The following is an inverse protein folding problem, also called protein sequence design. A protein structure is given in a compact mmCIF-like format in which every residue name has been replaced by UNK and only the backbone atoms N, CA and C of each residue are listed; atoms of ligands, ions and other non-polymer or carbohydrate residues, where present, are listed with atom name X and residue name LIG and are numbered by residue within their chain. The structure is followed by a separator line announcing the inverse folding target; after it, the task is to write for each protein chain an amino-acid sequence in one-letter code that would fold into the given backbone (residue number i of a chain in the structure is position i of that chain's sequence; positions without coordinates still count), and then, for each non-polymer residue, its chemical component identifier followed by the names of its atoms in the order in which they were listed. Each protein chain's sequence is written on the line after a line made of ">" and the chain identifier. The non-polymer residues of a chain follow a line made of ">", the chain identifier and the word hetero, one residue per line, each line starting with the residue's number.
data_IF_843032921502
#
_entry.id   IF_843032921502
#
_cell.length_a   1.000
_cell.length_b   1.000
_cell.length_c   1.000
_cell.angle_alpha   90.00
_cell.angle_beta   90.00
_cell.angle_gamma   90.00
#
_symmetry.space_group_name_H-M   'P 1'
#
loop_
_entity.id
_entity.type
_entity.pdbx_description
1 polymer ?
#
# COMPACT_ATOMS: atom_id res chain seq x y z
N UNK A 1 -16.01 -26.29 10.39
CA UNK A 1 -15.36 -26.11 12.10
C UNK A 1 -15.98 -27.01 13.45
N UNK A 2 -17.52 -27.12 13.18
CA UNK A 2 -18.16 -28.07 14.43
C UNK A 2 -18.19 -28.63 14.39
N UNK A 3 -17.54 -30.36 13.90
CA UNK A 3 -17.53 -31.43 14.26
C UNK A 3 -16.00 -31.77 14.68
N UNK A 4 -15.01 -30.97 14.58
CA UNK A 4 -13.89 -31.71 15.50
C UNK A 4 -13.05 -30.18 16.04
N UNK A 5 -13.26 -30.36 17.25
CA UNK A 5 -12.79 -28.96 18.19
C UNK A 5 -11.58 -29.05 18.22
N UNK A 6 -11.09 -30.43 18.57
CA UNK A 6 -9.41 -30.83 18.73
C UNK A 6 -8.69 -30.13 17.72
N UNK A 7 -9.09 -29.87 16.61
CA UNK A 7 -7.86 -28.86 15.36
C UNK A 7 -8.04 -27.58 15.85
N UNK A 8 -8.65 -26.56 16.70
CA UNK A 8 -8.60 -25.27 17.07
C UNK A 8 -7.21 -25.73 18.04
N UNK A 9 -6.46 -26.54 18.44
CA UNK A 9 -5.84 -26.39 19.53
C UNK A 9 -4.19 -26.77 18.62
N UNK A 10 -4.12 -26.75 17.52
CA UNK A 10 -2.74 -27.08 16.38
C UNK A 10 -2.63 -25.65 15.89
N UNK A 11 -3.81 -25.17 15.40
CA UNK A 11 -4.22 -24.11 14.82
C UNK A 11 -3.85 -22.60 15.73
N UNK A 12 -4.16 -22.75 17.06
CA UNK A 12 -3.70 -21.93 17.87
C UNK A 12 -2.44 -21.70 18.61
N UNK A 13 -2.00 -22.91 18.19
CA UNK A 13 -0.42 -23.23 18.73
C UNK A 13 0.51 -22.60 17.38
N UNK A 14 0.06 -22.82 16.18
CA UNK A 14 0.32 -22.72 14.77
C UNK A 14 0.18 -20.83 15.05
N UNK A 15 -0.82 -20.29 15.48
CA UNK A 15 -0.95 -18.70 15.23
C UNK A 15 0.12 -17.81 16.19
N UNK A 16 0.57 -18.79 17.54
CA UNK A 16 1.71 -18.20 18.55
C UNK A 16 3.30 -18.49 17.99
N UNK A 17 3.37 -19.35 17.10
CA UNK A 17 4.92 -19.70 16.28
C UNK A 17 4.85 -18.66 15.33
N UNK A 18 3.69 -18.28 14.52
CA UNK A 18 3.95 -17.66 13.54
C UNK A 18 4.42 -15.84 14.01
N UNK A 19 3.27 -15.58 14.98
CA UNK A 19 3.40 -14.17 16.22
C UNK A 19 4.81 -14.12 16.10
N UNK A 20 5.54 -14.90 17.11
CA UNK A 20 6.78 -15.28 17.94
C UNK A 20 7.59 -14.92 16.60
N UNK A 21 7.92 -15.75 15.07
CA UNK A 21 8.43 -15.55 14.10
C UNK A 21 8.50 -14.47 13.73
N UNK A 22 6.88 -13.40 13.95
CA UNK A 22 7.29 -12.36 12.96
C UNK A 22 7.52 -11.15 14.24
N UNK A 23 7.61 -11.36 15.58
CA UNK A 23 8.23 -10.42 16.44
C UNK A 23 9.77 -10.52 16.19
N UNK A 24 10.17 -11.49 16.50
CA UNK A 24 11.89 -11.44 16.04
C UNK A 24 12.38 -11.21 14.57
N UNK A 25 11.55 -11.14 13.18
CA UNK A 25 11.68 -10.75 12.17
C UNK A 25 11.95 -8.85 12.65
N UNK A 26 10.74 -8.59 12.80
CA UNK A 26 10.35 -7.30 13.40
C UNK A 26 10.97 -6.68 14.39
N UNK A 27 12.16 -6.95 15.31
CA UNK A 27 12.28 -6.33 16.37
C UNK A 27 13.68 -5.69 16.02
N UNK A 28 14.30 -6.05 14.91
CA UNK A 28 15.51 -4.71 14.93
C UNK A 28 15.25 -3.68 13.98
N UNK A 29 14.11 -3.79 13.47
CA UNK A 29 13.76 -2.30 12.48
C UNK A 29 12.29 -2.07 13.19
N UNK A 30 12.12 -2.33 14.71
CA UNK A 30 10.50 -2.02 14.63
C UNK A 30 9.33 -1.14 14.79
N UNK A 31 10.91 0.11 14.46
CA UNK A 31 10.51 1.34 13.98
C UNK A 31 9.91 1.67 12.39
N UNK A 32 10.60 0.66 11.63
CA UNK A 32 10.30 1.37 10.30
C UNK A 32 9.10 0.40 9.75
N UNK A 33 9.22 -0.83 10.26
CA UNK A 33 8.46 -2.14 9.95
C UNK A 33 7.28 -2.29 10.42
N UNK A 34 7.07 -1.72 11.51
CA UNK A 34 5.80 -2.33 12.04
C UNK A 34 4.67 -0.56 11.62
N UNK A 35 3.39 -1.27 11.78
CA UNK A 35 2.28 -0.33 11.14
C UNK A 35 1.72 -0.41 9.67
N UNK A 36 0.84 0.76 9.08
CA UNK A 36 1.09 0.65 7.70
C UNK A 36 2.45 0.87 7.13
N UNK A 37 3.13 2.29 7.14
CA UNK A 37 4.36 1.90 6.53
C UNK A 37 4.33 3.56 6.14
N UNK A 38 2.87 3.95 5.92
CA UNK A 38 2.72 5.29 5.75
C UNK A 38 2.99 6.76 6.38
N UNK A 39 3.20 6.23 7.69
CA UNK A 39 3.59 7.22 8.79
C UNK A 39 5.39 7.61 8.45
N UNK A 40 5.83 5.72 8.44
CA UNK A 40 6.99 5.89 8.73
C UNK A 40 7.67 6.85 7.14
N UNK A 41 6.96 6.59 5.94
CA UNK A 41 7.23 7.16 4.45
C UNK A 41 7.17 8.60 4.59
N UNK A 42 6.17 9.04 4.80
CA UNK A 42 5.72 10.94 4.93
C UNK A 42 7.15 11.15 6.10
N UNK A 43 7.94 10.65 6.95
CA UNK A 43 8.40 11.31 7.85
C UNK A 43 10.06 10.97 7.49
N UNK A 44 10.02 10.03 6.55
CA UNK A 44 11.30 10.10 5.41
C UNK A 44 11.15 11.06 4.28
N UNK A 45 9.83 11.18 3.66
CA UNK A 45 9.85 12.35 2.43
C UNK A 45 10.12 13.92 3.14
N UNK A 46 9.72 13.83 4.64
CA UNK A 46 9.58 14.78 4.58
C UNK A 46 11.25 15.37 5.57
N UNK A 47 11.99 14.24 5.35
CA UNK A 47 13.55 14.55 5.92
C UNK A 47 13.81 14.53 7.30
N UNK A 48 12.13 14.04 8.09
CA UNK A 48 12.41 13.58 9.33
C UNK A 48 13.20 12.22 9.95
N UNK A 49 13.07 11.37 9.03
CA UNK A 49 13.44 9.30 9.49
C UNK A 49 14.50 9.24 8.22
N UNK A 50 15.39 8.58 8.62
CA UNK A 50 15.89 7.61 7.05
C UNK A 50 15.69 6.51 7.39
N UNK A 51 15.58 5.57 6.36
CA UNK A 51 15.05 4.25 6.21
C UNK A 51 16.19 3.49 5.66
N UNK A 52 16.82 2.35 5.49
CA UNK A 52 17.70 1.68 5.19
C UNK A 52 16.62 0.45 4.54
N UNK A 53 16.70 0.61 2.94
CA UNK A 53 16.01 0.34 2.17
C UNK A 53 15.54 -1.47 1.82
N UNK A 54 16.77 -2.26 1.91
CA UNK A 54 17.22 -3.57 2.33
C UNK A 54 16.53 -4.20 3.27
N UNK A 55 16.89 -3.74 4.77
CA UNK A 55 16.20 -4.33 5.91
C UNK A 55 14.82 -4.33 5.96
N UNK A 56 14.30 -3.21 5.55
CA UNK A 56 13.20 -2.92 5.58
C UNK A 56 12.06 -3.47 4.61
N UNK A 57 12.51 -3.63 3.58
CA UNK A 57 11.70 -4.12 2.16
C UNK A 57 11.38 -5.57 2.58
N UNK A 58 12.61 -6.31 2.80
CA UNK A 58 12.46 -8.03 3.16
C UNK A 58 11.64 -8.34 4.09
N UNK A 59 11.84 -7.66 5.29
CA UNK A 59 11.11 -7.54 6.50
C UNK A 59 9.82 -7.60 6.45
N UNK A 60 9.46 -6.47 5.90
CA UNK A 60 7.90 -5.82 5.80
C UNK A 60 7.27 -6.94 4.42
N UNK A 61 7.51 -7.46 3.30
CA UNK A 61 7.53 -8.27 2.64
C UNK A 61 7.00 -9.88 3.66
N UNK A 62 7.67 -10.79 4.05
CA UNK A 62 8.07 -11.58 5.10
C UNK A 62 6.88 -11.63 6.03
N UNK A 63 7.05 -10.60 7.11
CA UNK A 63 5.96 -10.12 7.86
C UNK A 63 4.47 -10.35 7.04
N UNK A 64 4.24 -9.56 6.17
CA UNK A 64 3.44 -9.03 5.92
C UNK A 64 2.46 -10.60 5.15
N UNK A 65 3.22 -11.44 4.66
CA UNK A 65 2.77 -12.66 4.09
C UNK A 65 2.17 -13.22 5.56
N UNK A 66 3.11 -13.70 6.41
CA UNK A 66 3.10 -14.19 7.70
C UNK A 66 2.05 -13.42 8.50
N UNK A 67 1.74 -12.49 8.10
CA UNK A 67 0.02 -12.02 9.05
C UNK A 67 -0.88 -12.07 8.33
N UNK A 68 -0.91 -12.08 6.66
CA UNK A 68 -1.98 -11.93 5.97
C UNK A 68 -2.99 -13.40 5.45
N UNK A 69 -1.84 -14.19 5.17
CA UNK A 69 -1.84 -15.19 4.91
C UNK A 69 -2.88 -16.10 6.13
N UNK A 70 -2.65 -16.32 7.06
CA UNK A 70 -3.16 -16.56 8.31
C UNK A 70 -5.10 -16.05 8.58
N UNK A 71 -4.95 -15.34 7.93
CA UNK A 71 -5.73 -14.33 8.13
C UNK A 71 -6.68 -13.07 9.07
N UNK A 72 -5.44 -12.23 9.77
CA UNK A 72 -5.50 -11.54 10.35
C UNK A 72 -5.62 -10.15 9.77
N UNK A 73 -6.45 -9.20 10.28
CA UNK A 73 -7.20 -8.04 10.07
C UNK A 73 -6.32 -6.92 9.54
N UNK A 74 -5.71 -7.08 8.68
CA UNK A 74 -4.60 -6.86 8.00
C UNK A 74 -4.72 -6.35 6.49
N UNK A 75 -4.77 -5.39 5.69
CA UNK A 75 -4.58 -5.07 4.18
C UNK A 75 -3.51 -5.23 3.86
N UNK A 76 -2.87 -5.15 2.44
CA UNK A 76 -1.93 -5.60 1.40
C UNK A 76 -0.99 -3.95 1.55
N UNK A 77 -2.31 -2.91 1.54
CA UNK A 77 -1.76 -1.54 1.73
C UNK A 77 -0.59 -0.93 1.87
N UNK A 78 -0.64 -0.72 3.12
CA UNK A 78 0.57 -0.56 3.77
C UNK A 78 1.84 -1.27 3.47
N UNK A 79 1.93 -2.20 3.31
CA UNK A 79 3.31 -3.08 2.60
C UNK A 79 3.70 -3.06 1.59
N UNK A 80 2.66 -2.51 0.17
CA UNK A 80 2.68 -2.68 -0.93
C UNK A 80 3.75 -1.56 -1.13
N UNK A 81 2.62 -0.25 -0.35
CA UNK A 81 3.72 1.14 -0.31
C UNK A 81 4.77 1.54 -0.17
N UNK A 82 4.97 0.76 1.07
CA UNK A 82 6.57 0.63 1.77
C UNK A 82 7.40 0.02 0.83
N UNK A 83 6.74 -0.98 0.55
CA UNK A 83 8.29 -1.82 -0.33
C UNK A 83 8.12 -1.29 -1.77
N UNK A 84 7.54 -0.86 -2.23
CA UNK A 84 7.67 -0.28 -3.34
C UNK A 84 8.61 1.16 -3.26
N UNK A 85 8.12 2.57 -2.24
CA UNK A 85 9.36 2.63 -1.83
C UNK A 85 10.66 2.85 -1.17
N UNK A 86 10.69 1.07 -1.32
CA UNK A 86 12.10 0.82 -0.65
C UNK A 86 13.16 0.62 -1.70
N UNK A 87 11.96 -0.03 -3.25
CA UNK A 87 12.46 0.26 -4.18
C UNK A 87 12.92 0.63 -5.17
N UNK A 88 12.32 1.98 -4.67
CA UNK A 88 12.70 3.30 -5.34
C UNK A 88 13.96 3.57 -4.65
N UNK A 89 13.92 3.96 -3.06
CA UNK A 89 15.07 3.73 -2.58
C UNK A 89 16.49 3.28 -3.32
N UNK A 90 16.57 1.58 -3.65
CA UNK A 90 17.34 0.87 -3.88
C UNK A 90 17.49 1.30 -5.64
N UNK A 91 17.29 1.78 -6.49
CA UNK A 91 16.94 2.10 -7.55
C UNK A 91 18.28 3.50 -7.33
N UNK A 92 17.73 4.34 -6.40
CA UNK A 92 19.04 5.78 -6.05
C UNK A 92 20.13 4.81 -5.94
N UNK A 93 20.16 4.04 -5.10
CA UNK A 93 21.21 4.14 -4.21
C UNK A 93 22.53 2.90 -5.32
N UNK A 94 21.45 2.05 -5.92
CA UNK A 94 22.32 1.56 -6.46
C UNK A 94 22.36 1.33 -8.05
N UNK A 95 21.77 2.69 -8.84
CA UNK A 95 22.26 3.30 -10.20
C UNK A 95 22.05 4.59 -9.99
N UNK A 96 21.95 5.19 -9.85
CA UNK A 96 21.43 6.99 -9.81
C UNK A 96 22.25 7.21 -8.97
N UNK A 97 22.60 7.33 -7.84
CA UNK A 97 23.40 8.10 -7.04
C UNK A 97 23.04 9.59 -6.76
N UNK A 98 21.56 9.73 -6.65
CA UNK A 98 21.29 11.60 -6.87
C UNK A 98 21.08 11.89 -5.58
N UNK A 99 21.34 13.03 -5.50
CA UNK A 99 20.91 14.14 -4.35
C UNK A 99 19.36 13.77 -3.80
N UNK A 100 19.47 13.59 -2.55
CA UNK A 100 18.30 13.56 -1.14
C UNK A 100 17.29 13.82 -1.73
N UNK A 101 16.77 15.13 -2.44
CA UNK A 101 15.49 15.64 -3.43
C UNK A 101 15.02 14.68 -4.35
N UNK A 102 15.90 14.23 -5.77
CA UNK A 102 15.04 12.95 -6.44
C UNK A 102 15.35 11.95 -5.70
N UNK A 103 16.10 11.39 -4.73
CA UNK A 103 16.23 10.00 -4.11
C UNK A 103 14.72 9.84 -3.86
N UNK A 104 13.89 11.27 -3.15
CA UNK A 104 12.76 11.05 -2.42
C UNK A 104 11.52 10.89 -3.36
N UNK A 105 11.86 11.52 -5.13
CA UNK A 105 10.83 11.78 -6.02
C UNK A 105 11.19 9.94 -6.49
N UNK A 106 12.41 9.44 -6.25
CA UNK A 106 12.27 7.75 -7.11
C UNK A 106 11.25 7.35 -5.96
N UNK A 107 11.62 6.98 -4.74
CA UNK A 107 10.89 6.63 -3.62
C UNK A 107 9.00 7.09 -3.78
N UNK A 108 8.81 7.82 -3.91
CA UNK A 108 7.11 8.67 -4.40
C UNK A 108 6.65 7.79 -5.65
N UNK A 109 7.84 7.75 -6.46
CA UNK A 109 6.95 7.30 -7.58
C UNK A 109 6.94 5.58 -7.22
N UNK A 110 7.71 4.90 -6.41
CA UNK A 110 7.55 3.86 -5.95
C UNK A 110 6.44 3.78 -4.89
N UNK A 111 5.91 4.47 -4.18
CA UNK A 111 4.66 4.70 -2.92
C UNK A 111 3.45 4.16 -4.48
N UNK A 112 3.29 5.18 -5.63
CA UNK A 112 1.96 5.03 -6.35
C UNK A 112 1.97 3.71 -7.30
N UNK A 113 3.38 3.37 -7.62
CA UNK A 113 3.65 2.07 -7.90
C UNK A 113 3.56 0.82 -6.85
N UNK A 114 3.35 0.72 -5.80
CA UNK A 114 2.64 0.09 -4.99
C UNK A 114 1.52 -0.22 -4.44
N UNK A 115 0.71 1.28 -4.48
CA UNK A 115 -0.69 1.15 -4.34
C UNK A 115 -1.41 0.47 -5.55
N UNK A 116 -0.82 0.68 -6.87
CA UNK A 116 -1.15 0.50 -7.30
C UNK A 116 -1.47 -1.44 -8.20
N UNK A 117 -0.08 -1.85 -7.60
CA UNK A 117 -0.01 -3.03 -7.38
C UNK A 117 -1.20 -3.81 -6.58
N UNK A 118 -1.16 -3.29 -5.86
CA UNK A 118 -2.32 -3.02 -4.27
C UNK A 118 -3.82 -3.55 -4.54
N UNK A 119 -4.33 -2.62 -5.84
CA UNK A 119 -5.29 -2.19 -5.98
C UNK A 119 -5.91 -2.53 -7.34
N UNK A 120 -4.89 -3.11 -8.44
CA UNK A 120 -4.84 -2.45 -9.89
C UNK A 120 -5.81 -1.09 -10.16
N UNK A 121 -5.02 -0.20 -9.57
CA UNK A 121 -5.92 1.14 -9.93
C UNK A 121 -4.83 2.37 -9.99
N UNK A 122 -4.48 2.09 -11.15
CA UNK A 122 -3.40 3.05 -11.47
C UNK A 122 -3.83 4.71 -10.99
N UNK A 123 -5.09 5.36 -11.34
CA UNK A 123 -5.18 6.62 -11.02
C UNK A 123 -5.47 6.90 -9.24
N UNK A 124 -6.03 5.85 -8.29
CA UNK A 124 -5.96 5.79 -7.24
C UNK A 124 -4.32 5.83 -5.95
N UNK A 125 -3.50 5.41 -6.96
CA UNK A 125 -2.25 4.85 -6.61
C UNK A 125 -1.87 6.44 -6.97
N UNK A 126 -1.73 7.22 -8.17
CA UNK A 126 -1.05 8.43 -7.90
C UNK A 126 -2.06 9.39 -7.51
N UNK A 127 -3.46 9.39 -7.51
CA UNK A 127 -3.95 10.61 -6.20
C UNK A 127 -3.78 10.24 -5.00
N UNK A 128 -3.52 9.15 -4.81
CA UNK A 128 -2.97 9.36 -2.90
C UNK A 128 -1.56 9.70 -2.86
N UNK A 129 -0.39 9.43 -3.43
CA UNK A 129 0.66 10.27 -3.74
C UNK A 129 0.66 11.34 -3.08
N UNK A 130 -0.67 12.11 -4.57
CA UNK A 130 -0.14 13.62 -4.31
C UNK A 130 -1.20 14.14 -3.24
N UNK A 131 -2.03 12.94 -3.27
CA UNK A 131 -3.19 14.29 -2.10
C UNK A 131 -3.28 13.83 -0.80
N UNK A 132 -2.31 12.56 -0.58
CA UNK A 132 -2.14 12.22 0.99
C UNK A 132 -0.51 12.52 1.25
N UNK A 133 0.42 12.20 0.28
CA UNK A 133 1.92 11.86 0.48
C UNK A 133 2.59 13.18 0.43
N UNK A 134 2.57 13.82 -0.41
CA UNK A 134 2.82 14.91 -0.90
C UNK A 134 2.67 16.30 -0.93
N UNK A 135 1.48 16.37 -0.81
CA UNK A 135 0.15 17.54 -1.27
C UNK A 135 0.88 18.70 -2.09
N UNK A 136 1.44 17.99 -3.13
CA UNK A 136 1.63 18.80 -4.15
C UNK A 136 1.52 17.94 -5.54
N UNK A 137 0.98 18.80 -6.39
CA UNK A 137 0.08 18.52 -7.93
C UNK A 137 1.40 18.85 -9.21
N UNK A 138 2.80 19.10 -8.91
CA UNK A 138 3.66 19.57 -9.85
C UNK A 138 3.80 18.26 -11.00
N UNK A 139 3.56 19.31 -12.54
CA UNK A 139 3.87 18.02 -13.34
C UNK A 139 5.02 16.91 -13.30
N UNK A 140 5.80 17.31 -12.71
CA UNK A 140 7.28 16.57 -12.23
C UNK A 140 6.88 15.45 -11.41
N UNK A 141 6.07 15.81 -10.78
CA UNK A 141 5.66 14.26 -9.39
C UNK A 141 4.49 13.76 -10.14
N UNK A 142 3.56 14.70 -11.16
CA UNK A 142 2.34 13.34 -11.72
C UNK A 142 2.74 12.98 -12.75
N UNK A 143 3.50 13.04 -13.82
CA UNK A 143 3.43 12.10 -14.63
C UNK A 143 4.26 11.02 -14.39
N UNK A 144 5.71 11.33 -13.46
CA UNK A 144 6.18 10.10 -13.22
C UNK A 144 5.22 8.80 -12.72
N UNK A 145 4.87 9.77 -11.56
CA UNK A 145 3.78 8.76 -10.56
C UNK A 145 3.12 8.26 -11.25
N UNK A 146 2.10 8.65 -12.52
CA UNK A 146 1.15 7.71 -13.23
C UNK A 146 1.53 7.08 -14.23
N UNK A 147 2.55 7.13 -14.66
CA UNK A 147 3.45 5.93 -15.50
C UNK A 147 4.22 4.70 -14.64
N UNK A 148 4.23 5.05 -14.06
CA UNK A 148 5.04 4.14 -12.88
C UNK A 148 3.69 3.24 -12.42
N UNK A 149 2.60 4.00 -11.66
CA UNK A 149 1.56 3.32 -11.41
C UNK A 149 0.54 2.51 -13.05
N UNK A 150 1.02 3.29 -13.84
CA UNK A 150 -0.06 2.30 -14.83
C UNK A 150 1.09 1.27 -15.26
N UNK A 151 2.10 1.06 -15.35
CA UNK A 151 3.56 -0.23 -15.46
C UNK A 151 3.29 -0.74 -14.08
N UNK A 152 3.31 -0.33 -13.00
CA UNK A 152 2.66 -1.41 -11.77
C UNK A 152 1.23 -2.24 -12.50
N UNK A 153 0.66 -1.35 -12.68
CA UNK A 153 -1.13 -2.28 -12.81
C UNK A 153 -0.78 -3.00 -14.20
N UNK A 154 -0.24 -2.92 -15.12
CA UNK A 154 -0.19 -3.95 -16.50
C UNK A 154 0.51 -4.74 -15.91
N UNK A 155 1.84 -4.74 -15.12
CA UNK A 155 2.19 -6.22 -14.51
C UNK A 155 1.06 -6.75 -13.65
N UNK A 156 0.39 -6.14 -12.74
CA UNK A 156 -0.59 -6.84 -12.18
C UNK A 156 -1.86 -7.84 -12.73
N UNK A 157 -2.13 -6.90 -13.93
CA UNK A 157 -2.87 -7.25 -15.14
C UNK A 157 -2.12 -8.59 -15.72
N UNK A 158 -1.08 -8.82 -16.10
CA UNK A 158 -0.61 -9.80 -17.01
C UNK A 158 -0.49 -11.11 -15.90
N UNK A 159 0.12 -10.67 -14.52
CA UNK A 159 0.14 -12.12 -13.53
C UNK A 159 -1.41 -12.48 -13.06
N UNK A 160 -2.37 -11.95 -12.67
CA UNK A 160 -3.49 -12.28 -11.96
C UNK A 160 -4.79 -11.76 -13.12
N UNK A 161 -5.11 -11.02 -13.94
CA UNK A 161 -5.73 -11.07 -14.85
C UNK A 161 -6.45 -9.53 -14.44
N UNK A 162 -7.50 -9.16 -14.97
CA UNK A 162 -8.64 -8.17 -15.30
C UNK A 162 -9.55 -8.10 -14.48
N UNK A 163 -9.55 -9.21 -13.91
CA UNK A 163 -10.66 -9.25 -12.53
C UNK A 163 -10.51 -8.04 -11.65
N UNK A 164 -11.46 -7.10 -11.24
CA UNK A 164 -11.55 -6.38 -9.89
C UNK A 164 -11.25 -6.87 -8.59
N UNK A 165 -10.80 -6.06 -7.92
CA UNK A 165 -10.68 -6.84 -6.65
C UNK A 165 -11.55 -6.91 -5.96
N UNK A 166 -12.76 -5.79 -6.25
CA UNK A 166 -14.14 -5.73 -5.79
C UNK A 166 -15.07 -5.32 -6.86
N UNK A 167 -15.46 -6.96 -7.54
CA UNK A 167 -16.85 -6.73 -8.28
C UNK A 167 -18.24 -6.35 -7.44
N UNK A 168 -18.66 -5.09 -7.59
CA UNK A 168 -20.21 -4.86 -7.26
C UNK A 168 -21.16 -4.50 -8.33
N UNK A 169 -21.63 -5.42 -9.17
CA UNK A 169 -22.58 -4.95 -10.49
C UNK A 169 -23.81 -3.49 -9.71
N UNK A 170 -23.36 -2.63 -9.99
CA UNK A 170 -24.28 -1.44 -10.05
C UNK A 170 -25.65 -1.63 -10.96
N UNK A 171 -26.93 -2.20 -10.91
CA UNK A 171 -27.79 -2.37 -12.00
C UNK A 171 -28.85 -1.06 -11.56
N UNK A 172 -28.93 -0.66 -10.47
CA UNK A 172 -29.88 0.53 -9.83
C UNK A 172 -29.48 1.76 -10.27
N UNK A 173 -29.63 2.56 -10.88
CA UNK A 173 -29.46 4.36 -10.76
C UNK A 173 -29.81 4.04 -9.10
N UNK A 174 -29.08 5.41 -8.54
CA UNK A 174 -29.61 5.49 -6.99
C UNK A 174 -30.46 6.62 -7.45
N UNK A 175 -31.76 6.87 -6.93
CA UNK A 175 -32.93 7.69 -7.09
C UNK A 175 -32.55 8.75 -6.44
N UNK A 176 -32.74 10.55 -7.17
CA UNK A 176 -31.93 11.49 -6.65
C UNK A 176 -32.51 11.95 -5.69
N UNK A 177 -33.89 11.40 -5.14
CA UNK A 177 -34.62 11.36 -3.33
C UNK A 177 -33.58 10.79 -2.32
N UNK A 178 -33.17 9.72 -2.74
CA UNK A 178 -32.15 9.13 -1.83
C UNK A 178 -30.95 10.18 -1.33
N UNK A 179 -30.86 11.39 -2.39
CA UNK A 179 -29.83 12.03 -1.69
C UNK A 179 -30.48 13.21 -0.38
N UNK A 180 -29.58 13.35 0.69
CA UNK A 180 -29.82 13.90 1.84
C UNK A 180 -30.25 15.28 1.57
N UNK A 181 -29.36 15.71 0.36
CA UNK A 181 -29.41 17.83 0.26
C UNK A 181 -30.32 17.37 -1.17
N UNK A 182 -31.60 16.74 -1.35
CA UNK A 182 -32.06 16.61 -3.18
C UNK A 182 -32.72 17.66 -2.42
N UNK A 183 -33.70 17.91 -1.18
CA UNK A 183 -34.79 19.16 -0.89
C UNK A 183 -34.16 20.56 -1.24
N UNK A 184 -33.19 20.56 -0.51
CA UNK A 184 -32.09 21.70 -0.20
C UNK A 184 -32.11 22.48 -1.99
N UNK A 185 -32.01 21.21 -2.68
CA UNK A 185 -31.82 21.84 -4.07
C UNK A 185 -32.48 22.25 -4.77
N UNK A 186 -34.42 21.53 -4.16
CA UNK A 186 -35.48 22.19 -5.00
C UNK A 186 -35.94 23.46 -4.68
N UNK A 187 -35.60 23.76 -3.42
CA UNK A 187 -36.20 25.44 -2.92
C UNK A 187 -35.31 26.30 -3.37
N UNK A 188 -34.07 26.21 -4.00
CA UNK A 188 -33.27 27.06 -4.73
C UNK A 188 -33.68 27.13 -6.03
N UNK A 189 -34.89 26.68 -6.95
CA UNK A 189 -34.96 26.87 -7.93
C UNK A 189 -36.97 27.88 -7.83
#
# INVERSE_FOLDING_TARGET
>A
MGKHPWLLIPYILGTFIVAWLIGKIVKPYETDVVRSGVTQLKAVLLGKHRIHWWPVLWRKFVASLLTICPGLFLGREGPSIQIGACIGACFNEKFFHLTDKDKYLLMEYGVAAGLSAAFSAPLAGTMFLLEEMTHNFNSRILIPALTSSIVSAFITFLFFGTKPCLYIPITTKLPVASYPCYDAMLEEK
#
